data_IF_951319604356
#
_entry.id   IF_951319604356
#
_cell.length_a   1.000
_cell.length_b   1.000
_cell.length_c   1.000
_cell.angle_alpha   90.00
_cell.angle_beta   90.00
_cell.angle_gamma   90.00
#
_symmetry.space_group_name_H-M   'P 1'
#
loop_
_entity.id
_entity.type
_entity.pdbx_description
1 polymer ?
#
# COMPACT_ATOMS: atom_id res chain seq x y z
N UNK A 1 -23.72 76.47 1.21
CA UNK A 1 -22.64 75.43 0.91
C UNK A 1 -22.61 74.13 1.22
N UNK A 2 -23.92 73.57 1.93
CA UNK A 2 -24.28 71.90 2.03
C UNK A 2 -24.49 71.03 0.11
N UNK A 3 -25.14 71.76 -0.33
CA UNK A 3 -25.24 71.29 -1.60
C UNK A 3 -24.23 70.76 -3.05
N UNK A 4 -23.18 71.75 -2.85
CA UNK A 4 -22.16 71.20 -3.56
C UNK A 4 -21.12 69.81 -3.15
N UNK A 5 -21.37 69.72 -1.54
CA UNK A 5 -20.34 69.06 -1.11
C UNK A 5 -20.78 67.51 -1.27
N UNK A 6 -22.26 67.29 -1.37
CA UNK A 6 -23.03 66.38 -1.92
C UNK A 6 -22.90 65.82 -2.68
N UNK A 7 -23.19 66.86 -3.81
CA UNK A 7 -22.79 66.52 -5.39
C UNK A 7 -21.05 65.79 -5.75
N UNK A 8 -20.29 66.37 -4.94
CA UNK A 8 -18.95 66.12 -5.19
C UNK A 8 -18.71 64.75 -4.20
N UNK A 9 -19.44 64.42 -3.40
CA UNK A 9 -19.57 63.09 -3.07
C UNK A 9 -20.45 62.07 -3.44
N UNK A 10 -21.50 62.68 -4.22
CA UNK A 10 -22.22 61.42 -4.99
C UNK A 10 -21.59 61.21 -6.50
N UNK A 11 -20.29 62.02 -6.90
CA UNK A 11 -19.11 61.93 -8.58
C UNK A 11 -18.05 61.22 -7.60
N UNK A 12 -17.78 61.04 -6.91
CA UNK A 12 -16.72 60.19 -6.10
C UNK A 12 -16.92 58.63 -6.07
N UNK A 13 -17.83 58.57 -5.36
CA UNK A 13 -18.98 57.08 -5.32
C UNK A 13 -18.77 56.76 -6.72
N UNK A 14 -19.74 57.49 -7.71
CA UNK A 14 -19.57 56.73 -9.01
C UNK A 14 -18.70 56.75 -9.78
N UNK A 15 -16.96 57.38 -9.89
CA UNK A 15 -16.30 57.26 -10.48
C UNK A 15 -15.08 55.86 -9.64
N UNK A 16 -15.49 55.66 -8.44
CA UNK A 16 -14.90 53.79 -7.85
C UNK A 16 -16.01 53.02 -8.72
N UNK A 17 -16.93 53.32 -8.94
CA UNK A 17 -18.01 52.27 -9.82
C UNK A 17 -17.45 51.59 -10.47
N UNK A 18 -16.82 52.23 -11.65
CA UNK A 18 -16.42 52.17 -13.13
C UNK A 18 -14.83 51.57 -12.88
N UNK A 19 -14.58 51.57 -11.47
CA UNK A 19 -12.44 51.17 -11.52
C UNK A 19 -12.83 49.42 -11.34
N UNK A 20 -14.11 49.24 -10.24
CA UNK A 20 -14.20 47.71 -10.10
C UNK A 20 -14.92 47.18 -10.74
N UNK A 21 -14.03 46.36 -12.06
CA UNK A 21 -14.87 45.25 -13.43
C UNK A 21 -14.78 44.23 -12.44
N UNK A 22 -16.18 43.77 -11.84
CA UNK A 22 -16.08 42.31 -11.09
C UNK A 22 -16.27 41.01 -12.78
N UNK A 23 -16.02 40.31 -11.35
CA UNK A 23 -15.72 39.14 -12.48
C UNK A 23 -17.08 38.68 -13.21
N UNK A 24 -17.07 37.64 -14.39
CA UNK A 24 -17.92 37.80 -15.33
C UNK A 24 -18.91 36.33 -15.09
N UNK A 25 -20.09 36.40 -14.81
CA UNK A 25 -20.34 35.04 -14.39
C UNK A 25 -19.89 33.95 -15.69
N UNK A 26 -19.67 34.56 -17.28
CA UNK A 26 -19.42 33.44 -17.92
C UNK A 26 -17.54 33.35 -17.68
N UNK A 27 -16.62 34.24 -17.56
CA UNK A 27 -15.70 33.78 -17.04
C UNK A 27 -15.45 32.65 -15.85
N UNK A 28 -16.32 32.68 -14.81
CA UNK A 28 -16.22 31.77 -14.09
C UNK A 28 -16.74 30.60 -14.29
N UNK A 29 -17.49 30.37 -15.12
CA UNK A 29 -18.32 29.05 -15.80
C UNK A 29 -17.11 28.85 -16.67
N UNK A 30 -16.36 29.04 -17.80
CA UNK A 30 -15.35 28.71 -18.74
C UNK A 30 -14.03 28.09 -17.52
N UNK A 31 -13.88 28.45 -16.37
CA UNK A 31 -13.02 28.06 -15.41
C UNK A 31 -13.88 26.81 -14.81
N UNK A 32 -15.04 26.80 -14.99
CA UNK A 32 -15.11 25.93 -14.01
C UNK A 32 -15.61 24.56 -14.87
N UNK A 33 -15.62 24.76 -16.49
CA UNK A 33 -15.39 23.52 -17.47
C UNK A 33 -14.46 23.13 -17.51
N UNK A 34 -13.32 23.88 -17.64
CA UNK A 34 -11.51 23.90 -17.07
C UNK A 34 -11.01 22.56 -16.70
N UNK A 35 -11.49 23.25 -14.96
CA UNK A 35 -11.31 22.43 -13.96
C UNK A 35 -11.98 21.05 -13.64
N UNK A 36 -13.18 21.23 -14.44
CA UNK A 36 -14.27 19.78 -15.01
C UNK A 36 -13.47 18.88 -15.84
N UNK A 37 -13.00 18.86 -17.00
CA UNK A 37 -12.26 18.48 -17.70
C UNK A 37 -11.31 18.02 -16.99
N UNK A 38 -10.05 18.72 -16.20
CA UNK A 38 -8.90 18.59 -16.21
C UNK A 38 -9.49 17.24 -14.70
N UNK A 39 -10.40 17.54 -13.87
CA UNK A 39 -10.43 16.65 -12.65
C UNK A 39 -11.00 15.17 -13.41
N UNK A 40 -11.97 15.09 -14.22
CA UNK A 40 -12.39 13.72 -14.77
C UNK A 40 -11.10 12.99 -15.42
N UNK A 41 -9.85 13.73 -15.81
CA UNK A 41 -8.90 12.57 -16.67
C UNK A 41 -7.96 12.37 -15.17
N UNK A 42 -7.70 13.46 -14.26
CA UNK A 42 -6.94 13.41 -13.16
C UNK A 42 -7.20 12.30 -11.69
N UNK A 43 -8.57 12.62 -11.76
CA UNK A 43 -9.20 12.06 -10.70
C UNK A 43 -9.05 9.74 -10.35
N UNK A 44 -9.30 9.42 -11.67
CA UNK A 44 -8.78 7.96 -12.15
C UNK A 44 -7.49 7.77 -11.73
N UNK A 45 -6.68 8.33 -12.67
CA UNK A 45 -5.58 8.03 -12.08
C UNK A 45 -4.80 8.23 -10.69
N UNK A 46 -5.14 9.17 -9.82
CA UNK A 46 -5.26 9.90 -9.06
C UNK A 46 -5.11 8.54 -7.76
N UNK A 47 -6.54 7.98 -8.13
CA UNK A 47 -7.43 6.84 -7.38
C UNK A 47 -6.67 5.79 -7.52
N UNK A 48 -5.98 5.35 -8.62
CA UNK A 48 -5.04 4.13 -8.82
C UNK A 48 -3.83 4.25 -8.30
N UNK A 49 -3.31 4.96 -8.04
CA UNK A 49 -2.00 5.35 -7.57
C UNK A 49 -1.65 5.62 -5.99
N UNK A 50 -2.52 5.95 -5.81
CA UNK A 50 -2.74 5.70 -4.49
C UNK A 50 -3.58 4.38 -3.57
N UNK A 51 -3.88 3.58 -4.81
CA UNK A 51 -4.14 2.07 -4.25
C UNK A 51 -2.62 1.33 -4.37
N UNK A 52 -1.83 1.93 -5.98
CA UNK A 52 -0.11 1.42 -5.94
C UNK A 52 0.18 1.26 -4.80
N UNK A 53 0.48 3.08 -4.11
CA UNK A 53 1.00 3.22 -3.25
C UNK A 53 1.12 2.55 -2.08
N UNK A 54 -0.23 2.25 -1.32
CA UNK A 54 -0.69 1.30 -0.21
C UNK A 54 0.03 0.02 -0.25
N UNK A 55 -0.50 -0.42 -1.87
CA UNK A 55 0.08 -2.12 -2.25
C UNK A 55 1.44 -2.35 -2.24
N UNK A 56 2.25 -0.94 -2.57
CA UNK A 56 3.51 -1.41 -2.38
C UNK A 56 3.94 -1.49 -0.52
N UNK A 57 3.38 -0.63 -0.06
CA UNK A 57 3.44 -0.72 1.71
C UNK A 57 3.58 -2.19 1.95
N UNK A 58 2.50 -3.07 1.83
CA UNK A 58 2.45 -4.02 1.70
C UNK A 58 3.62 -5.43 1.24
N UNK A 59 3.60 -5.18 -0.21
CA UNK A 59 4.85 -5.39 -0.55
C UNK A 59 5.89 -5.68 -0.39
N UNK A 60 6.06 -4.71 0.43
CA UNK A 60 7.66 -4.13 1.01
C UNK A 60 7.85 -4.64 2.43
N UNK A 61 6.48 -4.60 3.43
CA UNK A 61 6.81 -5.22 4.62
C UNK A 61 6.52 -6.66 4.21
N UNK A 62 5.95 -7.76 3.58
CA UNK A 62 6.14 -8.70 3.27
C UNK A 62 7.38 -9.29 3.03
N UNK A 63 7.97 -8.60 2.69
CA UNK A 63 9.24 -8.81 1.55
C UNK A 63 10.79 -8.79 3.19
N UNK A 64 10.51 -7.37 3.41
CA UNK A 64 11.33 -7.08 4.74
C UNK A 64 10.98 -8.28 5.64
N UNK A 65 9.94 -8.76 6.24
CA UNK A 65 9.62 -10.01 7.00
C UNK A 65 10.35 -11.56 6.27
N UNK A 66 10.27 -11.23 5.58
CA UNK A 66 11.05 -12.69 4.68
C UNK A 66 12.56 -12.31 5.08
N UNK A 67 12.87 -11.47 4.70
CA UNK A 67 14.29 -11.21 5.38
C UNK A 67 14.98 -11.17 6.47
N UNK A 68 13.74 -10.45 7.01
CA UNK A 68 14.31 -10.85 8.88
C UNK A 68 14.00 -12.03 8.95
N UNK A 69 12.87 -13.08 8.91
CA UNK A 69 13.21 -14.09 8.98
C UNK A 69 14.57 -15.14 8.54
N UNK A 70 14.83 -15.07 7.48
CA UNK A 70 16.01 -15.47 7.16
C UNK A 70 17.55 -15.50 7.85
N UNK A 71 17.28 -13.99 8.21
CA UNK A 71 18.32 -13.25 9.03
C UNK A 71 18.77 -14.29 10.40
N UNK A 72 17.20 -14.20 10.92
CA UNK A 72 16.62 -14.87 12.49
C UNK A 72 17.10 -16.25 12.61
N UNK A 73 16.81 -17.09 11.22
CA UNK A 73 16.91 -18.11 11.34
C UNK A 73 18.62 -18.21 11.23
N UNK A 74 19.48 -17.90 10.84
CA UNK A 74 20.60 -17.97 10.80
C UNK A 74 21.66 -17.84 12.04
N UNK A 75 20.89 -17.22 13.01
CA UNK A 75 21.32 -16.71 14.32
C UNK A 75 20.42 -17.42 15.38
N UNK A 76 19.37 -17.96 15.69
CA UNK A 76 18.57 -19.02 16.13
C UNK A 76 18.53 -20.32 15.58
N UNK A 77 18.24 -20.37 14.89
CA UNK A 77 18.09 -21.82 13.77
C UNK A 77 16.31 -21.55 13.85
N UNK A 78 15.85 -21.16 13.73
CA UNK A 78 14.14 -21.56 13.84
C UNK A 78 13.63 -20.27 13.50
N UNK A 79 12.18 -19.97 12.53
CA UNK A 79 11.83 -19.18 12.55
C UNK A 79 10.64 -18.38 13.42
N UNK A 80 10.37 -17.05 13.81
CA UNK A 80 9.64 -16.92 14.83
C UNK A 80 8.13 -16.85 14.31
N UNK A 81 7.37 -16.82 15.60
CA UNK A 81 5.73 -16.23 14.99
C UNK A 81 5.24 -14.89 15.60
N UNK A 82 5.96 -14.42 16.11
CA UNK A 82 6.17 -13.27 17.03
C UNK A 82 6.78 -11.98 16.44
N UNK A 83 5.96 -10.62 16.10
CA UNK A 83 6.30 -9.47 15.59
C UNK A 83 7.61 -9.20 16.28
N UNK A 84 7.49 -8.62 17.81
CA UNK A 84 8.16 -8.73 18.90
C UNK A 84 9.90 -9.00 18.54
N UNK A 85 10.01 -10.40 17.79
CA UNK A 85 11.56 -10.33 17.74
C UNK A 85 11.73 -10.20 16.26
N UNK A 86 11.11 -9.85 15.12
CA UNK A 86 11.45 -9.55 14.07
C UNK A 86 12.04 -7.55 14.25
N UNK A 87 11.48 -7.19 14.98
CA UNK A 87 11.49 -5.95 15.63
C UNK A 87 11.23 -4.26 14.25
N UNK A 88 10.41 -5.13 13.21
CA UNK A 88 9.62 -4.13 12.00
C UNK A 88 9.01 -2.88 12.55
N UNK A 89 9.37 -2.17 12.65
CA UNK A 89 8.93 -0.52 13.19
C UNK A 89 7.47 -0.21 13.20
N UNK A 90 7.54 -0.77 11.45
CA UNK A 90 5.96 -0.62 10.91
C UNK A 90 5.28 -1.29 11.47
N UNK A 91 4.93 -2.60 11.95
CA UNK A 91 4.58 -3.80 12.34
C UNK A 91 4.69 -4.13 13.82
N UNK A 92 4.95 -3.60 14.75
CA UNK A 92 5.04 -3.34 15.99
C UNK A 92 3.85 -4.04 16.83
N UNK A 93 4.00 -5.30 17.65
CA UNK A 93 3.17 -5.84 18.14
C UNK A 93 3.32 -6.88 19.37
N UNK A 94 2.87 -7.59 19.90
CA UNK A 94 3.10 -8.35 21.02
C UNK A 94 2.64 -9.91 20.58
N UNK A 95 1.89 -9.85 19.63
CA UNK A 95 1.59 -11.08 18.91
C UNK A 95 1.74 -11.70 17.33
N UNK A 96 1.42 -12.48 17.36
CA UNK A 96 1.45 -12.95 15.84
C UNK A 96 0.74 -12.43 15.19
N UNK A 97 0.16 -11.19 14.89
CA UNK A 97 -1.02 -10.69 14.40
C UNK A 97 -0.24 -9.15 14.48
N UNK A 98 -0.04 -8.48 13.54
CA UNK A 98 0.52 -6.62 13.21
C UNK A 98 -0.78 -5.83 12.30
N UNK A 99 -0.78 -5.25 12.47
CA UNK A 99 -1.40 -4.28 11.78
C UNK A 99 -1.22 -2.66 11.67
N UNK A 100 -1.50 -2.67 10.41
CA UNK A 100 -1.37 -1.10 9.53
C UNK A 100 -3.07 -0.65 9.35
N UNK A 101 -2.67 0.67 8.45
CA UNK A 101 -4.24 1.10 8.34
C UNK A 101 -4.77 0.39 7.27
N UNK A 102 -4.13 0.04 6.18
CA UNK A 102 -4.33 -0.99 5.02
C UNK A 102 -4.67 -2.32 4.92
N UNK A 103 -3.39 -2.78 5.88
CA UNK A 103 -3.31 -4.27 6.33
C UNK A 103 -3.59 -4.61 7.64
N UNK A 104 -3.99 -5.95 7.87
CA UNK A 104 -3.74 -6.55 8.85
C UNK A 104 -2.30 -7.75 8.32
N UNK A 105 -1.68 -8.28 8.81
CA UNK A 105 -0.37 -9.04 9.09
C UNK A 105 -0.62 -10.38 9.88
N UNK A 106 -0.54 -11.72 9.54
CA UNK A 106 -0.80 -12.91 10.34
C UNK A 106 0.94 -13.47 10.10
N UNK A 107 1.85 -13.73 10.90
CA UNK A 107 2.51 -14.58 11.23
C UNK A 107 2.40 -15.89 11.57
N UNK A 108 3.18 -16.41 11.03
CA UNK A 108 2.97 -18.31 11.50
C UNK A 108 4.46 -18.80 11.12
N UNK A 109 5.62 -19.22 12.13
CA UNK A 109 6.76 -19.43 12.22
C UNK A 109 6.42 -21.42 12.90
N UNK A 110 7.43 -21.88 12.22
CA UNK A 110 8.17 -22.90 12.92
C UNK A 110 9.74 -23.26 12.24
N UNK A 111 10.05 -24.53 12.75
CA UNK A 111 11.14 -24.81 12.47
C UNK A 111 11.91 -25.09 11.66
N UNK A 112 10.86 -25.39 10.37
CA UNK A 112 11.07 -25.07 8.32
C UNK A 112 10.53 -23.90 7.86
N UNK A 113 9.39 -23.19 8.52
CA UNK A 113 8.96 -22.88 7.63
C UNK A 113 8.11 -21.42 8.39
N UNK A 114 8.23 -20.42 7.38
CA UNK A 114 7.80 -18.86 8.11
C UNK A 114 7.13 -18.50 7.06
N UNK A 115 5.61 -17.92 7.80
CA UNK A 115 5.05 -17.74 6.50
C UNK A 115 4.11 -16.10 7.21
N UNK A 116 4.45 -15.31 6.06
CA UNK A 116 2.93 -13.98 6.61
C UNK A 116 1.77 -13.81 5.35
N UNK A 117 1.01 -13.66 6.10
CA UNK A 117 -0.78 -13.20 5.49
C UNK A 117 -0.65 -11.73 5.56
N UNK A 118 -0.11 -10.77 4.87
CA UNK A 118 -1.00 -9.47 4.44
C UNK A 118 -2.72 -9.04 4.27
N UNK A 119 -3.30 -9.67 4.80
CA UNK A 119 -4.68 -9.30 4.13
C UNK A 119 -4.86 -7.65 4.03
N UNK A 120 -5.56 -7.18 3.34
CA UNK A 120 -6.36 -5.78 2.82
C UNK A 120 -7.59 -6.18 4.05
N UNK A 121 -7.69 -4.43 4.07
CA UNK A 121 -9.11 -3.90 5.11
C UNK A 121 -9.43 -3.50 4.00
N UNK A 122 -9.15 -3.32 2.72
CA UNK A 122 -10.15 -2.39 1.76
C UNK A 122 -10.47 -3.51 0.98
N UNK A 123 -10.99 -3.62 0.33
CA UNK A 123 -11.53 -4.74 -1.02
C UNK A 123 -11.26 -3.80 -2.14
N UNK A 124 -10.76 -2.52 -2.11
CA UNK A 124 -9.85 -2.03 -3.55
C UNK A 124 -8.36 -2.51 -3.49
N UNK A 125 -8.07 -3.06 -2.65
CA UNK A 125 -6.41 -3.41 -2.19
C UNK A 125 -6.40 -4.85 -2.30
N UNK A 126 -5.75 -5.54 -3.05
CA UNK A 126 -4.93 -6.89 -2.94
C UNK A 126 -4.38 -6.97 -1.95
N UNK A 127 -4.06 -8.49 -2.01
CA UNK A 127 -3.86 -8.76 -0.08
C UNK A 127 -2.42 -9.92 -1.12
N UNK A 128 -1.04 -9.46 -0.10
CA UNK A 128 -0.37 -9.79 0.14
C UNK A 128 0.22 -11.04 0.75
N UNK A 129 0.75 -12.49 0.52
CA UNK A 129 1.80 -13.21 1.06
C UNK A 129 3.26 -13.36 1.09
N UNK A 130 3.78 -13.74 2.12
CA UNK A 130 5.16 -14.23 1.65
C UNK A 130 5.29 -15.86 3.15
N UNK A 131 6.66 -16.15 2.20
CA UNK A 131 6.88 -17.14 3.41
C UNK A 131 8.30 -17.83 2.78
N UNK A 132 8.86 -18.21 3.92
CA UNK A 132 10.82 -18.52 3.97
C UNK A 132 10.35 -20.32 4.71
N UNK A 133 11.06 -21.39 3.73
CA UNK A 133 11.08 -22.43 4.14
C UNK A 133 12.57 -23.12 3.93
N UNK A 134 12.79 -23.22 5.11
CA UNK A 134 14.02 -24.25 4.92
C UNK A 134 13.99 -25.60 4.19
N UNK A 135 14.90 -25.92 3.33
CA UNK A 135 15.22 -27.17 2.94
C UNK A 135 17.05 -27.47 2.84
N UNK A 136 16.98 -28.74 2.41
CA UNK A 136 18.45 -29.61 2.65
C UNK A 136 18.71 -29.63 1.06
N UNK A 137 20.18 -29.03 0.81
CA UNK A 137 20.38 -29.42 -0.74
C UNK A 137 20.72 -31.04 -0.85
N UNK A 138 21.38 -31.45 -2.25
CA UNK A 138 21.99 -32.56 -2.51
C UNK A 138 23.06 -32.61 -1.85
N UNK A 139 23.46 -30.68 -1.65
CA UNK A 139 25.16 -31.45 -1.04
C UNK A 139 24.97 -30.80 0.36
N UNK A 140 23.90 -31.42 1.06
CA UNK A 140 23.72 -31.45 2.49
C UNK A 140 23.74 -30.10 3.16
N UNK A 141 23.73 -29.15 2.84
CA UNK A 141 23.95 -27.58 3.13
C UNK A 141 21.89 -26.77 3.12
N UNK A 142 22.06 -26.80 4.39
CA UNK A 142 20.64 -25.80 4.37
C UNK A 142 20.67 -24.47 4.22
N UNK A 143 19.81 -24.67 3.29
CA UNK A 143 19.25 -23.50 2.43
C UNK A 143 17.77 -23.19 2.53
N UNK A 144 17.23 -21.37 2.80
CA UNK A 144 16.23 -20.78 2.69
C UNK A 144 15.91 -20.57 1.38
N UNK A 145 14.68 -20.95 1.11
CA UNK A 145 13.98 -20.05 -0.25
C UNK A 145 12.86 -19.31 0.27
N UNK A 146 12.81 -18.27 -0.63
CA UNK A 146 11.64 -17.32 -0.25
C UNK A 146 10.54 -17.12 -1.13
N UNK A 147 9.37 -16.67 -1.01
CA UNK A 147 8.97 -16.47 -1.76
C UNK A 147 7.44 -15.05 -1.34
N UNK A 148 6.96 -14.80 -2.07
CA UNK A 148 6.00 -13.69 -2.19
C UNK A 148 5.04 -13.82 -3.31
N UNK A 149 3.83 -14.06 -2.74
CA UNK A 149 2.56 -13.70 -3.80
C UNK A 149 1.53 -12.63 -3.59
N UNK A 150 1.21 -12.47 -4.42
CA UNK A 150 -0.07 -11.24 -4.50
C UNK A 150 -1.32 -11.95 -5.12
N UNK A 151 -2.60 -11.35 -4.80
CA UNK A 151 -3.70 -11.84 -5.83
C UNK A 151 -3.50 -11.43 -6.71
N UNK A 152 -4.68 -12.15 -7.61
CA UNK A 152 -4.74 -12.05 -8.50
C UNK A 152 -5.47 -10.79 -8.88
N UNK A 153 -6.89 -10.73 -7.93
CA UNK A 153 -7.87 -9.83 -7.61
C UNK A 153 -7.82 -9.08 -6.50
N UNK A 154 -8.15 -7.64 -6.07
CA UNK A 154 -8.43 -7.27 -5.23
C UNK A 154 -9.79 -7.32 -4.33
N UNK A 155 -10.10 -7.51 -3.05
CA UNK A 155 -11.17 -7.75 -2.73
C UNK A 155 -11.92 -9.36 -2.33
N UNK A 156 -11.68 -10.17 -3.31
CA UNK A 156 -12.37 -11.23 -3.38
C UNK A 156 -11.46 -12.67 -2.84
N UNK A 157 -10.17 -12.54 -2.98
CA UNK A 157 -9.41 -13.69 -2.59
C UNK A 157 -9.07 -13.14 -0.89
N UNK A 158 -9.62 -14.72 0.03
CA UNK A 158 -8.58 -14.63 1.02
C UNK A 158 -7.48 -15.06 1.34
N UNK A 159 -6.65 -13.99 1.60
CA UNK A 159 -5.16 -14.56 1.61
C UNK A 159 -4.48 -16.12 1.81
N UNK A 160 -3.92 -17.00 1.12
CA UNK A 160 -4.14 -18.16 1.35
C UNK A 160 -2.54 -18.41 1.25
N UNK A 161 -1.52 -19.11 2.22
CA UNK A 161 -0.54 -19.39 3.15
C UNK A 161 0.02 -19.97 1.04
N UNK A 162 1.75 -19.43 0.66
CA UNK A 162 2.51 -19.87 -0.20
C UNK A 162 2.43 -22.06 0.19
N UNK A 163 2.25 -22.50 -0.40
CA UNK A 163 2.72 -23.97 -0.67
C UNK A 163 4.43 -23.84 -0.91
N UNK A 164 5.15 -24.37 0.04
CA UNK A 164 6.36 -25.12 -0.55
C UNK A 164 6.26 -26.83 -0.24
N UNK A 165 7.05 -26.75 -1.18
CA UNK A 165 7.62 -28.46 -1.52
C UNK A 165 9.14 -28.31 -1.87
N UNK A 166 9.66 -29.92 -1.45
CA UNK A 166 10.64 -30.35 -1.88
C UNK A 166 10.86 -31.20 -2.22
N UNK A 167 12.13 -31.35 -3.38
CA UNK A 167 12.02 -32.79 -4.62
C UNK A 167 13.24 -32.50 -4.65
N UNK A 168 14.29 -33.42 -4.72
CA UNK A 168 15.77 -33.97 -4.79
C UNK A 168 16.61 -32.61 -4.75
N UNK A 169 16.26 -31.99 -3.15
CA UNK A 169 17.20 -31.13 -3.17
C UNK A 169 16.92 -29.66 -3.86
N UNK A 170 16.00 -29.09 -4.27
CA UNK A 170 15.61 -28.25 -4.51
C UNK A 170 13.76 -27.64 -4.02
N UNK A 171 13.83 -26.88 -3.40
CA UNK A 171 11.83 -26.43 -3.30
C UNK A 171 11.83 -25.26 -4.46
N UNK A 172 10.48 -26.54 -4.59
CA UNK A 172 9.13 -25.42 -5.26
C UNK A 172 8.45 -24.72 -4.14
N UNK A 173 8.41 -23.44 -5.12
CA UNK A 173 7.34 -22.60 -4.59
C UNK A 173 5.86 -22.22 -4.83
N UNK A 174 5.10 -22.59 -4.34
CA UNK A 174 3.23 -22.49 -5.48
C UNK A 174 2.63 -21.53 -4.38
N UNK A 175 2.48 -20.73 -5.09
CA UNK A 175 1.12 -19.37 -4.95
C UNK A 175 0.05 -20.30 -6.02
N UNK A 176 -1.13 -20.41 -5.15
CA UNK A 176 -1.78 -20.90 -5.06
C UNK A 176 -2.72 -20.33 -6.24
N UNK A 177 -3.75 -20.89 -6.77
CA UNK A 177 -4.27 -20.82 -8.18
C UNK A 177 -4.83 -19.14 -7.76
N UNK A 178 -5.22 -18.32 -7.29
CA UNK A 178 -5.58 -17.22 -7.03
C UNK A 178 -5.03 -16.30 -6.82
N UNK A 179 -3.52 -16.43 -6.59
CA UNK A 179 -2.21 -15.65 -6.66
C UNK A 179 -1.08 -15.56 -7.69
N UNK A 180 0.15 -14.75 -7.78
CA UNK A 180 0.87 -14.81 -8.88
C UNK A 180 2.17 -14.70 -8.00
N UNK A 181 3.19 -15.25 -8.07
CA UNK A 181 4.75 -15.28 -7.74
C UNK A 181 4.93 -13.76 -8.03
N UNK A 182 5.61 -13.44 -7.16
CA UNK A 182 6.51 -12.13 -7.24
C UNK A 182 7.82 -12.65 -6.98
N UNK A 183 8.68 -11.45 -7.84
CA UNK A 183 10.04 -12.48 -7.55
C UNK A 183 10.61 -12.71 -6.12
N UNK A 184 11.67 -13.12 -6.03
CA UNK A 184 12.24 -13.37 -4.76
C UNK A 184 13.25 -12.25 -4.66
#
# INVERSE_FOLDING_TARGET
>A
MRTELQAKFIQFINNRKQSEKGFTLVELLVVIIIIGILAAVALPNFLNQNAKAKQSEAKQNVSAINRVQTSLRTEKTAFTSTFDVLAIGALAGNSDTASTVNYTYTLTGTIDTATVIAQSKDTSLKSYTGGNFRYTNTASQSTVVSAVCETLQPGTDTAVVPTFAEAAGVATTTCGTAFTQLGT
#
